data_IF_398356915469
#
_entry.id   IF_398356915469
#
_cell.length_a   1.000
_cell.length_b   1.000
_cell.length_c   1.000
_cell.angle_alpha   90.00
_cell.angle_beta   90.00
_cell.angle_gamma   90.00
#
_symmetry.space_group_name_H-M   'P 1'
#
loop_
_entity.id
_entity.type
_entity.pdbx_description
1 polymer ?
#
# COMPACT_ATOMS: atom_id res chain seq x y z
N UNK A 1 -18.28 -9.43 20.96
CA UNK A 1 -17.92 -7.96 20.76
C UNK A 1 -16.84 -7.49 20.09
N UNK A 2 -16.35 -7.20 19.18
CA UNK A 2 -15.64 -7.45 18.26
C UNK A 2 -15.26 -5.66 18.01
N UNK A 3 -13.81 -5.25 18.57
CA UNK A 3 -13.50 -4.07 18.48
C UNK A 3 -13.57 -3.80 16.96
N UNK A 4 -14.75 -2.43 16.77
CA UNK A 4 -14.69 -2.14 15.37
C UNK A 4 -13.21 -1.86 14.61
N UNK A 5 -13.02 -1.73 13.57
CA UNK A 5 -11.94 -1.60 12.38
C UNK A 5 -12.10 -0.02 12.64
N UNK A 6 -11.53 0.64 13.82
CA UNK A 6 -11.28 2.15 13.89
C UNK A 6 -10.60 2.57 12.01
N UNK A 7 -11.18 2.87 10.94
CA UNK A 7 -9.92 3.30 10.15
C UNK A 7 -9.28 3.85 10.65
N UNK A 8 -7.63 3.40 10.49
CA UNK A 8 -6.50 3.80 10.41
C UNK A 8 -6.56 5.01 10.23
N UNK A 9 -6.16 6.36 11.14
CA UNK A 9 -5.96 7.79 10.61
C UNK A 9 -4.92 8.05 9.69
N UNK A 10 -5.23 7.77 8.53
CA UNK A 10 -4.49 8.23 7.01
C UNK A 10 -4.42 9.85 7.21
N UNK A 11 -5.37 10.57 7.87
CA UNK A 11 -4.78 11.63 8.21
C UNK A 11 -3.37 12.34 8.57
N UNK A 12 -3.11 11.55 9.19
CA UNK A 12 -1.36 11.51 9.69
C UNK A 12 -0.33 10.96 8.95
N UNK A 13 -0.40 9.78 8.19
CA UNK A 13 0.98 9.31 8.08
C UNK A 13 1.40 9.67 6.41
N UNK A 14 0.44 10.23 5.97
CA UNK A 14 0.70 10.24 4.17
C UNK A 14 0.68 12.17 4.15
N UNK A 15 0.29 12.85 5.22
CA UNK A 15 -0.20 14.35 4.97
C UNK A 15 -1.59 14.97 3.76
N UNK A 16 -2.03 13.47 3.94
CA UNK A 16 -3.00 13.77 2.68
C UNK A 16 -4.51 13.39 3.61
N UNK A 17 -5.62 14.68 3.53
CA UNK A 17 -6.56 14.66 3.92
C UNK A 17 -7.60 13.74 4.21
N UNK A 18 -8.74 13.46 4.71
CA UNK A 18 -9.65 12.64 5.03
C UNK A 18 -10.29 11.89 3.77
N UNK A 19 -10.34 12.39 2.45
CA UNK A 19 -10.76 11.75 1.08
C UNK A 19 -9.40 10.97 0.01
N UNK A 20 -8.39 10.87 1.07
CA UNK A 20 -6.70 10.49 0.08
C UNK A 20 -7.33 8.92 -0.41
N UNK A 21 -8.02 8.20 -0.30
CA UNK A 21 -8.49 7.18 -0.45
C UNK A 21 -8.26 6.98 -1.93
N UNK A 22 -8.75 7.87 -3.10
CA UNK A 22 -9.09 7.54 -4.40
C UNK A 22 -7.85 8.32 -4.48
N UNK A 23 -6.90 9.36 -4.64
CA UNK A 23 -5.67 9.98 -4.70
C UNK A 23 -4.56 8.65 -4.69
N UNK A 24 -4.54 7.91 -3.46
CA UNK A 24 -4.15 6.77 -3.05
C UNK A 24 -3.76 5.52 -3.89
N UNK A 25 -5.28 5.56 -4.50
CA UNK A 25 -5.28 4.35 -5.54
C UNK A 25 -5.22 5.16 -6.73
N UNK A 26 -5.30 6.01 -6.96
CA UNK A 26 -5.02 6.12 -8.62
C UNK A 26 -3.19 6.73 -8.47
N UNK A 27 -2.57 6.66 -7.67
CA UNK A 27 -0.94 7.05 -7.37
C UNK A 27 -0.57 5.51 -7.64
N UNK A 28 -1.32 4.38 -6.63
CA UNK A 28 -0.69 3.13 -6.90
C UNK A 28 -1.02 2.50 -8.44
N UNK A 29 -1.99 2.66 -8.72
CA UNK A 29 -2.30 2.26 -10.54
C UNK A 29 -1.15 3.21 -11.13
N UNK A 30 -0.68 4.27 -11.22
CA UNK A 30 0.55 4.89 -11.98
C UNK A 30 1.74 3.74 -11.80
N UNK A 31 2.31 3.73 -10.67
CA UNK A 31 2.84 2.71 -10.14
C UNK A 31 3.29 1.54 -10.27
N UNK A 32 1.84 0.66 -10.53
CA UNK A 32 2.01 -0.84 -10.81
C UNK A 32 2.40 -0.54 -12.55
N UNK A 33 1.66 -0.02 -13.44
CA UNK A 33 1.87 0.29 -14.71
C UNK A 33 3.39 1.32 -14.96
N UNK A 34 4.19 1.82 -14.03
CA UNK A 34 5.61 1.93 -14.48
C UNK A 34 6.24 0.92 -14.36
N UNK A 35 6.09 0.34 -13.28
CA UNK A 35 6.76 -0.75 -13.07
C UNK A 35 6.75 -2.11 -13.09
N UNK A 36 5.49 -2.35 -14.07
CA UNK A 36 4.58 -3.80 -14.17
C UNK A 36 5.34 -4.63 -14.32
N UNK A 37 6.60 -4.87 -15.19
CA UNK A 37 7.17 -6.02 -15.54
C UNK A 37 8.54 -6.14 -14.25
N UNK A 38 8.99 -5.11 -13.30
CA UNK A 38 9.74 -5.81 -12.18
C UNK A 38 8.81 -6.22 -11.12
N UNK A 39 7.37 -5.77 -11.45
CA UNK A 39 6.65 -7.05 -10.38
C UNK A 39 5.72 -7.87 -10.72
N UNK A 40 5.54 -8.51 -12.05
CA UNK A 40 5.51 -9.66 -12.59
C UNK A 40 6.51 -10.14 -12.34
N UNK A 41 7.92 -10.16 -12.19
CA UNK A 41 9.41 -10.49 -11.74
C UNK A 41 9.51 -11.01 -9.91
N UNK A 42 8.82 -9.99 -9.27
CA UNK A 42 8.43 -10.73 -8.07
C UNK A 42 8.17 -11.47 -7.85
N UNK A 43 6.85 -11.48 -8.19
CA UNK A 43 5.79 -11.89 -7.64
C UNK A 43 5.40 -13.52 -8.61
N UNK A 44 6.40 -13.52 -9.54
CA UNK A 44 6.46 -15.03 -10.36
C UNK A 44 4.80 -15.49 -11.15
N UNK A 45 4.19 -14.27 -10.80
CA UNK A 45 2.47 -14.85 -11.23
C UNK A 45 1.87 -14.37 -12.67
N UNK A 46 1.42 -15.23 -13.49
CA UNK A 46 1.10 -14.13 -14.62
C UNK A 46 0.29 -13.29 -13.96
N UNK A 47 0.22 -12.35 -15.28
CA UNK A 47 -1.12 -11.16 -15.27
C UNK A 47 -1.50 -10.84 -13.60
N UNK A 48 -0.59 -11.45 -12.90
CA UNK A 48 -1.18 -10.79 -11.28
C UNK A 48 -0.76 -8.84 -11.20
N UNK A 49 -0.29 -8.45 -12.07
CA UNK A 49 -0.06 -6.74 -12.03
C UNK A 49 -1.21 -6.07 -12.59
N UNK A 50 -1.49 -7.22 -13.83
CA UNK A 50 -2.77 -6.86 -14.72
C UNK A 50 -4.11 -6.83 -13.38
N UNK A 51 -4.14 -8.01 -12.69
CA UNK A 51 -5.16 -8.05 -11.49
C UNK A 51 -5.39 -6.86 -10.70
N UNK A 52 -4.15 -6.54 -9.83
CA UNK A 52 -3.80 -5.18 -8.75
C UNK A 52 -4.40 -4.14 -9.60
N UNK A 53 -4.05 -3.98 -10.99
CA UNK A 53 -4.45 -2.96 -11.36
C UNK A 53 -6.24 -2.58 -11.39
N UNK A 54 -6.47 -3.83 -11.90
CA UNK A 54 -8.02 -4.09 -12.05
C UNK A 54 -8.93 -3.83 -10.21
N UNK A 55 -8.65 -3.97 -9.46
CA UNK A 55 -8.84 -4.60 -7.97
C UNK A 55 -8.18 -3.10 -7.02
N UNK A 56 -7.01 -2.21 -7.48
CA UNK A 56 -7.06 -0.65 -7.19
C UNK A 56 -8.12 -0.03 -7.51
N UNK A 57 -8.19 0.32 -9.45
CA UNK A 57 -8.80 1.30 -9.81
C UNK A 57 -10.43 1.30 -9.54
N UNK A 58 -10.51 2.48 -8.83
CA UNK A 58 -12.41 2.53 -8.67
C UNK A 58 -12.40 4.15 -9.26
N UNK A 59 -13.48 4.02 -10.02
CA UNK A 59 -14.28 5.15 -10.89
C UNK A 59 -14.42 6.05 -9.44
N UNK A 60 -16.09 5.42 -8.91
CA UNK A 60 -16.67 6.03 -7.81
C UNK A 60 -17.06 5.34 -6.58
N UNK A 61 -17.18 3.95 -6.66
CA UNK A 61 -17.19 3.12 -5.76
C UNK A 61 -16.91 1.45 -5.97
N UNK A 62 -15.76 1.40 -4.73
CA UNK A 62 -15.17 0.15 -4.92
C UNK A 62 -16.15 -1.12 -4.60
N UNK A 63 -16.36 -1.42 -4.95
CA UNK A 63 -16.95 -3.26 -5.20
C UNK A 63 -15.78 -4.02 -4.47
N UNK A 64 -16.89 -5.44 -4.13
CA UNK A 64 -15.62 -6.41 -3.55
C UNK A 64 -14.67 -7.09 -4.20
N UNK A 65 -14.35 -6.97 -5.58
CA UNK A 65 -13.66 -6.74 -6.76
C UNK A 65 -12.51 -5.86 -6.32
N UNK A 66 -12.74 -5.17 -5.74
CA UNK A 66 -12.23 -4.04 -5.76
C UNK A 66 -11.30 -3.87 -4.08
N UNK A 67 -11.76 -4.78 -3.39
CA UNK A 67 -11.52 -5.12 -2.12
C UNK A 67 -10.15 -5.96 -2.09
N UNK A 68 -8.86 -5.40 -2.11
CA UNK A 68 -8.15 -5.79 -1.81
C UNK A 68 -7.56 -6.42 -0.96
N UNK A 69 -6.83 -7.39 -0.56
CA UNK A 69 -5.90 -7.81 0.46
C UNK A 69 -4.84 -6.66 0.79
N UNK A 70 -4.81 -5.76 1.42
CA UNK A 70 -3.55 -4.68 2.08
C UNK A 70 -1.96 -5.47 1.85
N UNK A 71 -2.30 -6.59 1.76
CA UNK A 71 -0.88 -7.27 2.53
C UNK A 71 -0.78 -7.17 0.47
N UNK A 72 -0.84 -7.09 -0.48
CA UNK A 72 -0.69 -7.21 -2.19
C UNK A 72 0.22 -6.03 -2.13
N UNK A 73 -0.61 -5.24 -1.31
CA UNK A 73 -0.16 -3.28 -1.65
C UNK A 73 1.17 -2.97 -1.43
N UNK A 74 1.34 -3.31 0.07
CA UNK A 74 2.08 -2.94 1.09
C UNK A 74 3.51 -2.48 -0.06
N UNK A 75 4.56 -3.06 -0.65
CA UNK A 75 5.03 -2.51 -1.32
C UNK A 75 4.91 -2.06 -2.54
N UNK A 76 3.75 -1.40 -3.18
CA UNK A 76 3.42 -0.58 -4.24
C UNK A 76 3.36 1.03 -3.60
N UNK A 77 2.57 0.59 -2.27
CA UNK A 77 2.29 1.91 -1.15
C UNK A 77 3.86 2.21 -0.86
N UNK A 78 4.84 1.26 -0.19
CA UNK A 78 5.77 1.56 0.33
C UNK A 78 6.31 2.53 -0.56
N UNK A 79 7.12 1.65 -1.63
CA UNK A 79 7.63 2.66 -3.00
C UNK A 79 6.52 3.64 -3.25
N UNK A 80 5.90 4.03 -3.41
CA UNK A 80 5.20 5.10 -4.16
C UNK A 80 5.26 6.20 -3.44
N UNK A 81 5.20 6.16 -1.97
CA UNK A 81 5.41 7.05 -0.62
C UNK A 81 6.52 7.78 -0.33
N UNK A 82 7.54 6.42 -0.26
CA UNK A 82 8.64 6.56 0.58
C UNK A 82 8.36 6.61 1.83
N UNK A 83 7.91 5.21 2.16
CA UNK A 83 7.55 4.68 3.33
C UNK A 83 8.40 4.16 3.58
N UNK A 84 8.53 3.22 5.05
CA UNK A 84 8.48 1.84 5.30
C UNK A 84 7.19 1.50 5.91
N UNK A 85 6.81 0.55 5.17
CA UNK A 85 5.84 -0.52 5.64
C UNK A 85 5.47 -1.63 6.41
N UNK A 86 4.99 -1.75 7.68
CA UNK A 86 5.11 -2.66 8.92
C UNK A 86 3.59 -3.04 8.99
N UNK A 87 3.74 -4.50 8.88
CA UNK A 87 2.53 -5.10 9.18
C UNK A 87 3.02 -6.10 10.18
N UNK A 88 2.56 -5.96 11.41
CA UNK A 88 2.46 -6.84 12.41
C UNK A 88 1.16 -7.44 12.73
N UNK A 89 1.47 -8.90 13.25
CA UNK A 89 -0.07 -9.54 13.39
C UNK A 89 0.68 -10.86 14.54
N UNK A 90 -0.29 -11.45 15.19
CA UNK A 90 0.38 -12.03 16.65
C UNK A 90 1.34 -13.41 16.15
N UNK A 91 0.88 -13.79 14.49
CA UNK A 91 1.73 -15.26 13.91
C UNK A 91 2.58 -14.55 13.32
N UNK A 92 2.48 -13.41 12.71
CA UNK A 92 3.66 -12.80 11.72
C UNK A 92 4.04 -11.66 11.60
N UNK A 93 5.01 -10.97 11.35
CA UNK A 93 5.62 -9.46 11.18
C UNK A 93 6.28 -9.40 10.16
N UNK A 94 5.77 -8.84 9.41
CA UNK A 94 6.86 -8.37 7.70
C UNK A 94 6.96 -6.71 7.72
N UNK A 95 8.40 -6.36 6.98
CA UNK A 95 8.57 -4.80 6.89
C UNK A 95 9.13 -5.40 5.24
N UNK A 96 8.57 -3.95 4.86
CA UNK A 96 8.76 -3.37 3.45
C UNK A 96 9.60 -2.16 3.43
N UNK A 97 10.57 -2.20 2.81
CA UNK A 97 11.11 -0.89 2.42
C UNK A 97 10.98 -0.39 0.84
N UNK A 98 11.13 1.01 0.98
CA UNK A 98 11.29 1.29 -0.32
C UNK A 98 12.42 1.18 -1.06
N UNK A 99 13.04 0.19 -1.48
CA UNK A 99 14.01 -0.33 -2.20
C UNK A 99 14.24 0.45 -3.84
N UNK A 100 13.56 1.07 -4.07
CA UNK A 100 14.16 2.20 -5.87
C UNK A 100 14.21 3.81 -5.11
N UNK A 101 14.03 3.96 -3.75
CA UNK A 101 14.07 5.75 -2.83
C UNK A 101 15.35 5.27 -2.40
N UNK A 102 16.32 6.97 -1.98
CA UNK A 102 17.39 7.10 -1.55
C UNK A 102 16.69 6.78 -0.32
N UNK A 103 17.55 5.91 1.37
CA UNK A 103 17.18 6.42 2.66
C UNK A 103 17.35 7.62 3.12
N UNK A 104 16.25 7.98 3.93
CA UNK A 104 16.21 9.08 4.65
C UNK A 104 17.62 9.39 5.36
N UNK A 105 17.85 10.80 5.32
CA UNK A 105 18.97 11.27 5.21
C UNK A 105 18.93 11.81 6.98
N UNK A 106 17.98 11.27 7.51
CA UNK A 106 17.77 11.95 8.95
C UNK A 106 16.37 10.65 9.59
N UNK A 107 16.89 10.61 10.97
CA UNK A 107 15.49 9.82 11.54
C UNK A 107 14.07 10.68 11.65
N UNK A 108 13.95 12.10 11.31
CA UNK A 108 12.82 12.95 11.42
C UNK A 108 12.38 12.66 9.97
N UNK A 109 12.91 12.24 9.00
CA UNK A 109 12.44 11.87 8.06
C UNK A 109 11.62 10.85 7.68
N UNK A 110 12.11 9.87 8.43
CA UNK A 110 11.24 8.59 8.42
C UNK A 110 9.67 8.66 8.36
N UNK A 111 9.87 7.92 7.08
CA UNK A 111 7.90 7.77 7.33
C UNK A 111 7.51 6.35 6.78
N UNK A 112 6.39 6.27 8.09
CA UNK A 112 6.23 5.15 8.51
C UNK A 112 5.02 4.48 8.43
N UNK A 113 4.85 3.43 7.94
CA UNK A 113 3.07 2.96 8.07
C UNK A 113 3.08 1.83 9.24
N UNK A 114 2.05 1.53 10.17
CA UNK A 114 1.90 0.51 10.67
C UNK A 114 0.81 -0.09 10.65
N UNK A 115 0.66 -0.84 10.29
CA UNK A 115 -1.12 -1.97 10.55
C UNK A 115 -0.94 -3.03 11.65
N UNK A 116 -1.30 -3.23 12.15
CA UNK A 116 -1.34 -4.46 13.26
C UNK A 116 -3.11 -4.76 12.60
N UNK A 117 -2.89 -6.19 12.90
CA UNK A 117 -4.05 -7.40 12.33
C UNK A 117 -4.40 -8.32 13.19
N UNK A 118 -5.46 -8.85 13.67
CA UNK A 118 -5.26 -9.95 14.52
C UNK A 118 -5.27 -11.71 14.17
#
# INVERSE_FOLDING_TARGET
>A
MCPSVDNVKTKGLLGIGENSWAFIHQECVVKLQEFMSNYERIYCIENFVQQLIHSVYVEQVANMDNWMTLLEMRYVIAMKFNLVFIAISLNQSEIFFPLKSPPPTSMSDHRMIFIAFV
#
